data_IF_599636161707
#
_entry.id   IF_599636161707
#
_cell.length_a   1.000
_cell.length_b   1.000
_cell.length_c   1.000
_cell.angle_alpha   90.00
_cell.angle_beta   90.00
_cell.angle_gamma   90.00
#
_symmetry.space_group_name_H-M   'P 1'
#
loop_
_entity.id
_entity.type
_entity.pdbx_description
1 polymer ?
#
# COMPACT_ATOMS: atom_id res chain seq x y z
N UNK A 1 -5.50 -6.15 14.71
CA UNK A 1 -6.16 -5.26 14.60
C UNK A 1 -7.86 -6.90 14.22
N UNK A 2 -8.51 -7.05 15.44
CA UNK A 2 -9.64 -7.89 14.46
C UNK A 2 -10.29 -7.78 13.39
N UNK A 3 -10.45 -8.23 12.03
CA UNK A 3 -11.27 -8.51 10.92
C UNK A 3 -12.83 -7.09 11.08
N UNK A 4 -13.35 -7.78 12.21
CA UNK A 4 -14.54 -7.05 12.44
C UNK A 4 -14.27 -5.81 12.53
N UNK A 5 -13.42 -4.92 12.75
CA UNK A 5 -13.01 -3.42 13.09
C UNK A 5 -12.91 -2.26 11.68
N UNK A 6 -12.73 -3.48 10.60
CA UNK A 6 -13.07 -2.87 9.55
C UNK A 6 -14.20 -2.79 8.85
N UNK A 7 -15.57 -2.31 9.49
CA UNK A 7 -16.61 -2.31 9.29
C UNK A 7 -17.36 -1.09 8.35
N UNK A 8 -18.59 -1.05 8.24
CA UNK A 8 -19.22 0.19 7.44
C UNK A 8 -18.86 2.03 8.17
N UNK A 9 -18.78 1.71 9.68
CA UNK A 9 -18.28 2.57 10.26
C UNK A 9 -17.68 3.22 10.12
N UNK A 10 -15.74 2.25 10.45
CA UNK A 10 -14.83 2.42 9.27
C UNK A 10 -14.49 3.34 8.19
N UNK A 11 -15.29 2.49 7.44
CA UNK A 11 -14.95 3.31 6.01
C UNK A 11 -15.91 4.63 5.94
N UNK A 12 -17.09 4.64 6.85
CA UNK A 12 -17.78 5.98 7.07
C UNK A 12 -16.53 7.11 7.57
N UNK A 13 -16.53 6.99 8.47
CA UNK A 13 -15.07 7.46 9.34
C UNK A 13 -14.55 8.12 8.83
N UNK A 14 -13.01 7.15 8.22
CA UNK A 14 -12.12 7.53 7.46
C UNK A 14 -11.93 7.76 5.68
N UNK A 15 -12.94 7.58 5.09
CA UNK A 15 -13.12 7.33 3.98
C UNK A 15 -14.40 8.38 3.27
N UNK A 16 -15.81 9.11 4.26
CA UNK A 16 -16.79 9.72 3.76
C UNK A 16 -16.44 10.91 3.64
N UNK A 17 -15.80 12.05 4.41
CA UNK A 17 -15.91 13.23 4.23
C UNK A 17 -14.78 14.00 3.83
N UNK A 18 -13.10 13.64 4.95
CA UNK A 18 -12.32 14.03 4.36
C UNK A 18 -11.21 12.99 4.60
N UNK A 19 -10.83 12.18 3.52
CA UNK A 19 -10.06 11.06 3.35
C UNK A 19 -8.98 11.31 3.37
N UNK A 20 -7.94 10.67 4.06
CA UNK A 20 -6.48 11.03 4.32
C UNK A 20 -5.66 11.06 3.10
N UNK A 21 -6.44 10.36 2.10
CA UNK A 21 -5.79 10.32 0.75
C UNK A 21 -6.63 10.82 0.14
N UNK A 22 -7.36 11.46 -1.29
CA UNK A 22 -8.03 12.15 -1.75
C UNK A 22 -8.10 11.22 -3.49
N UNK A 23 -9.07 10.62 -3.87
CA UNK A 23 -9.11 9.91 -5.11
C UNK A 23 -8.19 10.20 -6.21
N UNK A 24 -8.07 11.57 -6.36
CA UNK A 24 -7.16 12.40 -7.45
C UNK A 24 -5.58 11.87 -6.60
N UNK A 25 -5.50 12.09 -5.39
CA UNK A 25 -3.93 11.87 -5.17
C UNK A 25 -3.40 10.93 -5.11
N UNK A 26 -4.55 9.59 -4.82
CA UNK A 26 -4.02 8.07 -5.29
C UNK A 26 -3.88 7.98 -6.64
N UNK A 27 -4.78 8.54 -7.78
CA UNK A 27 -4.81 8.69 -9.02
C UNK A 27 -3.47 8.91 -9.89
N UNK A 28 -2.99 9.94 -9.16
CA UNK A 28 -2.00 10.97 -9.36
C UNK A 28 -0.55 9.75 -8.95
N UNK A 29 -0.46 9.35 -7.98
CA UNK A 29 0.36 8.37 -7.33
C UNK A 29 0.52 7.17 -8.29
N UNK A 30 -0.71 6.30 -8.31
CA UNK A 30 -0.88 5.49 -9.28
C UNK A 30 0.00 5.22 -10.76
N UNK A 31 -0.54 6.98 -11.31
CA UNK A 31 0.18 7.05 -12.73
C UNK A 31 1.74 6.93 -12.52
N UNK A 32 2.25 7.74 -11.70
CA UNK A 32 3.58 7.71 -11.17
C UNK A 32 4.39 6.14 -11.40
N UNK A 33 3.55 5.72 -10.13
CA UNK A 33 4.27 4.60 -10.43
C UNK A 33 3.91 3.70 -11.86
N UNK A 34 2.78 3.47 -12.37
CA UNK A 34 2.73 2.85 -13.48
C UNK A 34 3.78 3.23 -14.26
N UNK A 35 3.98 4.70 -14.83
CA UNK A 35 5.37 5.53 -15.78
C UNK A 35 6.69 4.72 -14.95
N UNK A 36 7.24 5.13 -14.10
CA UNK A 36 8.13 4.47 -13.44
C UNK A 36 8.22 2.85 -13.66
N UNK A 37 7.40 2.27 -13.77
CA UNK A 37 7.28 0.86 -13.87
C UNK A 37 7.76 0.29 -15.83
N UNK A 38 7.05 1.51 -16.30
CA UNK A 38 7.57 1.47 -17.83
C UNK A 38 8.47 1.96 -18.31
N UNK A 39 9.57 3.15 -17.12
CA UNK A 39 10.87 3.73 -17.45
C UNK A 39 11.80 2.45 -17.43
N UNK A 40 11.39 1.37 -16.24
CA UNK A 40 12.61 0.34 -16.25
C UNK A 40 12.05 -0.52 -16.79
N UNK A 41 11.71 -0.67 -17.94
CA UNK A 41 11.16 -1.76 -19.22
C UNK A 41 10.77 -2.74 -18.52
N UNK A 42 9.64 -2.62 -17.53
CA UNK A 42 8.69 -3.88 -16.33
C UNK A 42 7.14 -3.45 -16.79
N UNK A 43 6.92 -3.70 -18.03
CA UNK A 43 5.25 -3.41 -18.29
C UNK A 43 4.43 -3.62 -17.10
N UNK A 44 3.23 -3.07 -17.01
CA UNK A 44 2.37 -3.64 -15.60
C UNK A 44 1.51 -4.23 -16.35
N UNK A 45 1.53 -5.36 -16.69
CA UNK A 45 0.05 -6.30 -17.05
C UNK A 45 -0.62 -6.80 -15.90
N UNK A 46 -0.35 -7.17 -15.18
CA UNK A 46 -1.03 -7.37 -14.02
C UNK A 46 -0.49 -7.27 -12.73
N UNK A 47 -1.67 -6.68 -11.85
CA UNK A 47 -1.64 -6.14 -10.38
C UNK A 47 -2.77 -6.78 -9.17
N UNK A 48 -1.93 -6.95 -8.46
CA UNK A 48 -2.51 -6.93 -7.08
C UNK A 48 -2.42 -6.06 -6.30
N UNK A 49 -3.97 -5.54 -5.94
CA UNK A 49 -4.27 -4.32 -4.81
C UNK A 49 -4.21 -4.64 -3.48
N UNK A 50 -3.80 -4.97 -2.52
CA UNK A 50 -3.97 -5.36 -1.09
C UNK A 50 -4.54 -4.60 -0.53
N UNK A 51 -5.47 -5.17 0.18
CA UNK A 51 -6.10 -4.33 1.62
C UNK A 51 -6.11 -3.03 0.35
N UNK A 52 -7.47 -3.39 -0.71
CA UNK A 52 -7.89 -2.16 -1.41
C UNK A 52 -8.47 -1.59 -1.21
N UNK A 53 -9.42 -1.80 -0.27
CA UNK A 53 -10.58 -0.63 1.05
C UNK A 53 -11.41 -0.17 0.00
N UNK A 54 -11.31 1.16 -0.51
CA UNK A 54 -12.27 2.28 -1.50
C UNK A 54 -12.10 1.83 -2.67
N UNK A 55 -10.89 1.20 -3.36
CA UNK A 55 -10.58 0.57 -4.06
C UNK A 55 -9.75 1.30 -5.89
N UNK A 56 -9.43 2.82 -5.04
CA UNK A 56 -9.15 3.82 -5.74
C UNK A 56 -7.60 3.02 -6.79
N UNK A 57 -6.67 2.42 -6.57
CA UNK A 57 -5.57 2.07 -7.08
C UNK A 57 -5.99 1.00 -8.17
N UNK A 58 -7.53 0.06 -7.93
CA UNK A 58 -7.51 -0.96 -8.65
C UNK A 58 -8.69 -0.57 -9.73
N UNK A 59 -9.50 0.32 -9.18
CA UNK A 59 -10.31 1.44 -10.33
C UNK A 59 -9.88 2.12 -11.15
N UNK A 60 -8.45 2.90 -10.99
CA UNK A 60 -7.73 3.46 -11.72
C UNK A 60 -7.32 2.46 -12.70
N UNK A 61 -6.50 1.24 -12.46
CA UNK A 61 -5.83 0.52 -13.22
C UNK A 61 -7.07 0.33 -14.40
N UNK A 62 -8.22 -0.26 -14.16
CA UNK A 62 -9.55 -0.69 -14.75
C UNK A 62 -9.49 0.24 -15.70
N UNK A 63 -9.82 1.37 -15.40
CA UNK A 63 -9.97 2.33 -16.14
C UNK A 63 -8.81 2.87 -17.33
N UNK A 64 -8.03 2.76 -16.87
CA UNK A 64 -6.73 3.87 -17.97
C UNK A 64 -5.80 2.36 -18.55
N UNK A 65 -5.72 1.23 -18.09
CA UNK A 65 -5.13 0.50 -18.65
C UNK A 65 -6.24 -1.00 -18.91
N UNK A 66 -6.96 -1.14 -19.56
CA UNK A 66 -8.08 -1.95 -19.81
C UNK A 66 -7.58 -3.39 -20.28
N UNK A 67 -5.98 -3.61 -20.37
CA UNK A 67 -4.99 -4.83 -20.71
C UNK A 67 -4.81 -4.90 -19.52
N UNK A 68 -4.52 -4.58 -18.34
CA UNK A 68 -4.06 -4.81 -17.53
C UNK A 68 -4.79 -5.62 -17.05
N UNK A 69 -4.50 -6.85 -15.73
CA UNK A 69 -5.48 -8.10 -15.46
C UNK A 69 -4.78 -7.60 -13.44
N UNK A 70 -6.44 -6.64 -13.24
CA UNK A 70 -6.15 -6.43 -12.27
C UNK A 70 -6.77 -7.58 -11.21
N UNK A 71 -6.56 -7.77 -9.56
CA UNK A 71 -6.98 -8.46 -8.43
C UNK A 71 -6.83 -8.14 -7.41
N UNK A 72 -7.87 -7.46 -6.75
CA UNK A 72 -7.85 -6.44 -5.45
C UNK A 72 -8.40 -7.33 -4.36
N UNK A 73 -7.98 -7.37 -2.96
CA UNK A 73 -8.54 -7.84 -2.05
C UNK A 73 -8.24 -7.45 -1.01
N UNK A 74 -9.31 -7.72 0.13
CA UNK A 74 -9.51 -7.31 1.18
C UNK A 74 -9.72 -7.95 2.24
N UNK A 75 -9.63 -7.28 3.72
CA UNK A 75 -9.44 -8.66 4.68
C UNK A 75 -11.37 -7.87 5.29
N UNK A 76 -11.67 -6.83 4.65
CA UNK A 76 -12.83 -6.47 5.32
C UNK A 76 -14.09 -7.10 4.51
N UNK A 77 -15.17 -7.92 5.00
CA UNK A 77 -16.19 -8.37 4.13
C UNK A 77 -16.99 -6.63 3.60
N UNK A 78 -17.17 -6.26 4.38
CA UNK A 78 -17.55 -4.47 4.18
C UNK A 78 -17.03 -4.36 2.63
N UNK A 79 -15.80 -3.95 2.71
CA UNK A 79 -15.15 -3.63 1.80
C UNK A 79 -15.44 -4.16 0.15
N UNK A 80 -14.78 -5.91 0.87
CA UNK A 80 -15.38 -7.11 -0.31
C UNK A 80 -17.11 -6.61 -1.18
N UNK A 81 -17.87 -6.96 -0.13
CA UNK A 81 -19.06 -6.92 -0.86
C UNK A 81 -19.37 -5.14 -1.55
N UNK A 82 -19.36 -4.25 -1.12
CA UNK A 82 -19.17 -2.96 -1.25
C UNK A 82 -18.77 -2.74 -2.78
N UNK A 83 -17.21 -2.55 -2.76
CA UNK A 83 -16.11 -2.49 -3.93
C UNK A 83 -15.68 -3.50 -4.98
N UNK A 84 -16.16 -5.03 -4.34
CA UNK A 84 -16.30 -6.21 -5.50
C UNK A 84 -15.14 -6.61 -5.02
N UNK A 85 -14.23 -6.58 -4.34
CA UNK A 85 -12.98 -7.22 -3.35
C UNK A 85 -13.17 -8.77 -3.35
N UNK A 86 -12.24 -9.32 -3.45
CA UNK A 86 -11.83 -10.73 -2.98
C UNK A 86 -11.43 -10.62 -1.52
N UNK A 87 -12.79 -11.64 -0.50
CA UNK A 87 -12.28 -11.64 1.18
C UNK A 87 -10.85 -12.71 1.08
N UNK A 88 -9.38 -11.89 1.33
CA UNK A 88 -8.37 -12.40 1.97
C UNK A 88 -7.61 -11.66 2.63
N UNK A 89 -6.90 -12.63 3.35
CA UNK A 89 -6.01 -11.59 4.90
C UNK A 89 -4.07 -12.17 3.97
N UNK A 90 -3.62 -11.08 3.62
CA UNK A 90 -2.38 -11.31 3.06
C UNK A 90 -1.65 -12.05 4.10
N UNK A 91 -1.66 -11.58 5.41
CA UNK A 91 -1.27 -12.48 6.64
C UNK A 91 -1.10 -14.14 6.68
N UNK A 92 -1.73 -14.63 5.63
CA UNK A 92 -2.04 -16.17 5.87
C UNK A 92 -2.69 -16.74 4.66
N UNK A 93 -2.48 -15.67 3.87
CA UNK A 93 -2.89 -15.99 2.19
C UNK A 93 -1.37 -15.42 0.98
N UNK A 94 -1.25 -15.74 -0.09
CA UNK A 94 -0.61 -15.74 -0.97
C UNK A 94 -1.11 -16.00 -2.32
N UNK A 95 -1.14 -15.28 -3.42
CA UNK A 95 -2.05 -16.10 -4.81
C UNK A 95 -1.14 -17.34 -5.34
N UNK A 96 -1.39 -17.71 -6.28
CA UNK A 96 -0.84 -19.11 -6.52
C UNK A 96 0.14 -18.57 -7.52
N UNK A 97 0.18 -17.48 -8.31
CA UNK A 97 0.85 -16.73 -9.29
C UNK A 97 1.57 -15.49 -8.95
N UNK A 98 2.38 -14.65 -9.75
CA UNK A 98 3.18 -13.30 -9.42
C UNK A 98 1.89 -11.94 -10.33
N UNK A 99 2.39 -11.20 -9.96
CA UNK A 99 1.75 -10.11 -10.10
C UNK A 99 3.03 -9.16 -11.07
N UNK A 100 2.84 -8.44 -11.75
CA UNK A 100 4.01 -7.75 -12.67
C UNK A 100 4.47 -6.40 -11.76
N UNK A 101 3.17 -5.80 -11.14
CA UNK A 101 2.96 -4.76 -9.50
C UNK A 101 2.08 -5.46 -8.49
N UNK A 102 2.53 -5.33 -7.73
CA UNK A 102 2.01 -5.90 -6.01
C UNK A 102 1.86 -4.21 -5.23
N UNK A 103 0.58 -3.96 -5.15
CA UNK A 103 0.49 -2.16 -4.05
C UNK A 103 0.22 -2.94 -2.73
N UNK A 104 0.54 -2.31 -2.10
CA UNK A 104 -0.07 -2.60 -0.69
C UNK A 104 0.65 -1.37 -0.10
N UNK A 105 -0.92 -0.34 0.27
CA UNK A 105 -0.55 0.82 1.00
C UNK A 105 -1.40 1.11 1.93
N UNK A 106 -0.85 1.39 2.93
CA UNK A 106 -1.58 1.45 4.24
C UNK A 106 -2.66 0.42 4.96
N UNK A 107 -1.44 -0.96 4.65
CA UNK A 107 -2.23 -2.31 5.53
C UNK A 107 -1.34 -2.93 6.85
N UNK A 108 -0.33 -2.91 6.60
CA UNK A 108 0.60 -3.59 7.79
C UNK A 108 0.64 -3.09 9.26
N UNK A 109 -0.04 -2.18 9.04
CA UNK A 109 0.08 -1.09 10.48
C UNK A 109 -0.98 -1.37 11.86
N UNK A 110 -2.10 -2.14 10.80
CA UNK A 110 -2.83 -3.32 11.23
C UNK A 110 -2.79 -4.58 11.76
N UNK A 111 -1.23 -5.08 11.89
CA UNK A 111 -1.21 -6.19 11.53
C UNK A 111 0.12 -6.63 13.04
N UNK A 112 -0.19 -7.13 13.95
CA UNK A 112 1.07 -7.39 15.03
C UNK A 112 2.13 -7.98 14.13
N UNK A 113 3.15 -8.19 15.12
CA UNK A 113 4.75 -8.09 14.66
C UNK A 113 4.84 -9.73 13.62
N UNK A 114 4.35 -10.99 14.25
CA UNK A 114 4.27 -11.77 13.58
C UNK A 114 3.38 -11.94 11.94
N UNK A 115 2.61 -11.45 11.99
CA UNK A 115 1.35 -11.49 10.75
C UNK A 115 2.06 -10.46 10.23
N UNK A 116 2.98 -9.12 10.14
CA UNK A 116 3.43 -8.22 9.05
C UNK A 116 4.21 -9.20 8.58
N UNK A 117 4.94 -9.89 9.27
CA UNK A 117 6.52 -10.37 8.63
C UNK A 117 5.90 -11.46 7.89
N UNK A 118 4.71 -11.92 8.11
CA UNK A 118 4.23 -13.11 6.78
C UNK A 118 4.08 -12.94 6.14
N UNK A 119 3.42 -11.51 6.23
CA UNK A 119 2.22 -10.18 5.61
C UNK A 119 3.62 -10.07 3.81
N UNK A 120 4.76 -9.45 4.78
CA UNK A 120 5.63 -8.79 3.59
C UNK A 120 6.48 -10.48 3.15
N UNK A 121 6.39 -11.90 3.54
CA UNK A 121 7.01 -12.79 2.89
C UNK A 121 5.79 -13.01 1.73
N UNK A 122 4.64 -13.13 1.39
CA UNK A 122 3.06 -13.36 0.79
C UNK A 122 3.62 -12.06 -0.34
N UNK A 123 3.46 -11.10 -0.01
CA UNK A 123 4.34 -10.15 -0.74
C UNK A 123 4.99 -10.53 -1.82
N UNK A 124 6.46 -10.79 -1.01
CA UNK A 124 7.43 -10.65 -1.73
C UNK A 124 6.99 -12.11 -2.99
N UNK A 125 5.97 -13.10 -2.74
CA UNK A 125 5.71 -14.35 -3.39
C UNK A 125 4.50 -14.16 -4.14
N UNK A 126 3.96 -13.02 -4.11
CA UNK A 126 3.05 -12.46 -4.99
C UNK A 126 3.91 -11.63 -6.02
N UNK A 127 5.09 -10.75 -5.54
CA UNK A 127 5.59 -9.98 -6.88
C UNK A 127 6.34 -10.55 -7.50
N UNK A 128 6.12 -10.15 -9.02
CA UNK A 128 6.90 -10.49 -10.39
C UNK A 128 8.28 -9.61 -10.27
N UNK A 129 7.83 -8.06 -10.69
CA UNK A 129 8.46 -7.15 -10.61
C UNK A 129 9.19 -6.17 -9.62
N UNK A 130 7.73 -5.48 -9.59
CA UNK A 130 7.30 -4.05 -8.59
C UNK A 130 6.70 -4.15 -7.60
N UNK A 131 7.21 -4.01 -6.24
CA UNK A 131 6.14 -3.80 -4.62
C UNK A 131 6.07 -2.74 -4.45
N UNK A 132 4.71 -1.76 -5.02
CA UNK A 132 4.47 -0.52 -4.18
C UNK A 132 3.71 -0.69 -2.72
N UNK A 133 4.96 -0.20 -1.94
CA UNK A 133 4.65 -0.53 -0.13
C UNK A 133 4.66 0.99 0.41
N UNK A 134 3.72 1.01 1.03
CA UNK A 134 3.78 2.30 2.36
C UNK A 134 2.70 1.62 3.42
N UNK A 135 3.23 2.52 4.31
CA UNK A 135 2.98 2.17 6.13
C UNK A 135 3.18 3.62 6.59
N UNK A 136 2.38 4.14 7.77
CA UNK A 136 3.14 5.30 8.64
C UNK A 136 3.96 4.27 9.61
N UNK A 137 5.01 5.17 9.89
CA UNK A 137 6.22 4.40 10.93
C UNK A 137 6.00 5.23 11.81
N UNK A 138 6.60 4.51 12.69
CA UNK A 138 7.21 5.58 14.19
C UNK A 138 7.08 7.12 14.17
N UNK A 139 8.34 7.06 12.99
CA UNK A 139 8.76 8.96 12.36
C UNK A 139 7.83 9.08 12.10
N UNK A 140 6.74 8.50 11.30
CA UNK A 140 5.80 9.57 10.26
C UNK A 140 4.84 9.75 11.42
N UNK A 141 4.58 8.88 11.96
CA UNK A 141 3.26 9.05 13.04
C UNK A 141 3.95 10.27 14.31
N UNK A 142 4.79 10.89 14.25
CA UNK A 142 5.34 12.54 15.01
C UNK A 142 5.42 12.99 14.54
N UNK A 143 5.43 13.45 12.85
CA UNK A 143 6.25 14.45 12.49
C UNK A 143 4.97 14.52 11.06
N UNK A 144 4.58 13.46 10.52
CA UNK A 144 3.90 14.05 9.15
C UNK A 144 2.47 13.33 9.04
N UNK A 145 1.85 12.60 10.10
CA UNK A 145 0.34 12.66 9.87
C UNK A 145 -0.51 14.02 10.86
N UNK A 146 -1.68 14.02 9.77
CA UNK A 146 -2.36 14.64 10.06
C UNK A 146 -3.31 13.58 11.08
N UNK A 147 -3.10 14.59 12.36
CA UNK A 147 -3.93 13.20 13.60
C UNK A 147 -5.63 13.52 13.52
N UNK A 148 -5.95 14.35 12.67
CA UNK A 148 -7.42 14.29 12.65
C UNK A 148 -7.98 13.18 12.06
N UNK A 149 -7.43 12.66 10.98
CA UNK A 149 -7.51 11.92 9.77
C UNK A 149 -6.97 10.50 9.70
N UNK A 150 -5.54 10.10 10.60
CA UNK A 150 -4.85 9.02 10.76
C UNK A 150 -5.60 7.98 11.90
N UNK A 151 -5.83 6.88 12.03
CA UNK A 151 -6.23 5.94 12.64
C UNK A 151 -4.97 5.82 13.90
N UNK A 152 -4.62 5.69 15.47
CA UNK A 152 -3.52 4.98 16.01
C UNK A 152 -3.50 4.00 16.47
N UNK A 153 -5.12 3.61 16.60
CA UNK A 153 -5.06 2.31 16.92
C UNK A 153 -4.32 0.94 16.22
N UNK A 154 -3.34 1.54 16.08
CA UNK A 154 -2.22 0.74 15.03
C UNK A 154 -1.11 0.33 15.48
N UNK A 155 -0.05 -0.94 15.11
CA UNK A 155 1.47 -1.39 15.17
C UNK A 155 2.32 -0.13 15.09
N UNK A 156 2.62 0.41 15.78
CA UNK A 156 3.44 1.79 15.23
C UNK A 156 4.76 1.05 14.78
N UNK A 157 5.52 1.10 14.23
CA UNK A 157 7.05 0.52 14.28
C UNK A 157 7.62 1.51 13.27
N UNK A 158 9.18 1.19 13.79
CA UNK A 158 10.43 1.83 12.72
C UNK A 158 10.64 1.68 11.58
N UNK A 159 10.58 2.71 10.63
CA UNK A 159 11.05 2.30 9.43
C UNK A 159 12.53 1.53 9.18
N UNK A 160 13.09 1.21 10.22
CA UNK A 160 14.11 0.67 9.80
C UNK A 160 13.71 -1.07 10.38
N UNK A 161 12.83 -1.40 10.95
CA UNK A 161 11.73 -2.08 11.22
C UNK A 161 11.41 -3.10 9.92
N UNK A 162 10.78 -1.79 9.00
CA UNK A 162 10.35 -2.47 7.85
C UNK A 162 11.30 -2.79 7.01
N UNK A 163 12.40 -2.32 6.87
CA UNK A 163 13.67 -2.38 5.69
C UNK A 163 14.57 -3.33 6.21
N UNK A 164 14.40 -3.45 7.43
CA UNK A 164 15.11 -4.67 7.77
C UNK A 164 14.14 -5.74 7.52
N UNK A 165 12.79 -6.42 7.47
CA UNK A 165 11.96 -7.26 6.79
C UNK A 165 12.21 -7.00 5.20
N UNK A 166 11.72 -6.43 5.14
CA UNK A 166 11.94 -5.95 3.15
C UNK A 166 12.81 -6.01 2.63
N UNK A 167 14.59 -5.76 2.84
CA UNK A 167 15.64 -6.23 2.42
C UNK A 167 15.98 -7.59 2.00
N UNK A 168 14.72 -8.41 3.04
CA UNK A 168 15.09 -9.65 2.72
C UNK A 168 14.79 -10.63 0.87
N UNK A 169 13.92 -9.42 0.77
CA UNK A 169 13.12 -9.83 -0.45
C UNK A 169 13.60 -9.19 -1.94
N UNK A 170 13.42 -7.39 -1.21
CA UNK A 170 13.18 -6.87 -2.55
C UNK A 170 14.50 -5.57 -2.06
N UNK A 171 15.04 -5.11 -2.95
CA UNK A 171 15.69 -3.55 -3.17
C UNK A 171 15.70 -2.58 -3.08
N UNK A 172 15.59 -1.66 -2.68
CA UNK A 172 14.96 -0.28 -2.23
C UNK A 172 14.90 0.18 -3.94
N UNK A 173 14.13 0.80 -4.78
CA UNK A 173 14.73 0.65 -6.60
C UNK A 173 15.12 2.39 -6.42
N UNK A 174 14.49 3.10 -5.20
CA UNK A 174 14.93 4.73 -6.10
C UNK A 174 14.63 5.27 -6.87
N UNK A 175 15.06 5.97 -7.84
CA UNK A 175 15.23 6.76 -9.09
C UNK A 175 15.56 7.73 -9.44
N UNK A 176 17.35 8.17 -8.53
CA UNK A 176 17.98 9.12 -8.92
C UNK A 176 17.01 10.39 -8.10
N UNK A 177 16.41 10.00 -7.56
CA UNK A 177 15.54 11.67 -7.14
C UNK A 177 16.13 11.78 -5.88
N UNK A 178 16.64 13.31 -5.77
CA UNK A 178 16.97 14.13 -4.47
C UNK A 178 16.11 15.62 -4.93
N UNK A 179 15.52 15.63 -2.90
CA UNK A 179 15.01 16.69 -2.65
C UNK A 179 15.80 17.64 -2.18
N UNK A 180 15.89 19.18 -2.68
CA UNK A 180 17.05 20.20 -2.46
C UNK A 180 16.58 20.39 -0.58
N UNK A 181 17.61 20.51 -0.05
CA UNK A 181 17.21 20.50 1.53
C UNK A 181 17.00 21.98 1.80
N UNK A 182 15.94 22.74 1.44
CA UNK A 182 15.09 23.89 1.46
C UNK A 182 14.07 24.07 1.13
N UNK A 183 13.42 22.54 0.48
CA UNK A 183 12.28 21.88 0.35
C UNK A 183 11.73 21.70 1.76
N UNK A 184 10.37 22.28 1.15
CA UNK A 184 9.05 21.57 1.70
C UNK A 184 8.10 20.67 2.03
N UNK A 185 8.90 19.83 1.09
CA UNK A 185 8.50 18.49 0.15
C UNK A 185 8.25 17.41 1.92
N UNK A 186 7.56 16.58 2.45
CA UNK A 186 7.88 15.76 3.33
C UNK A 186 7.20 14.73 2.72
N UNK A 187 8.43 13.72 2.98
CA UNK A 187 8.48 12.10 2.45
C UNK A 187 8.18 11.62 3.90
N UNK A 188 7.26 10.48 3.54
CA UNK A 188 7.18 9.26 4.71
C UNK A 188 8.34 8.56 4.44
N UNK A 189 9.10 7.83 5.73
CA UNK A 189 10.38 7.54 5.76
C UNK A 189 10.32 6.31 5.21
N UNK A 190 10.27 5.78 4.69
CA UNK A 190 9.60 4.66 3.96
C UNK A 190 9.81 4.69 1.95
N UNK A 191 9.65 6.43 1.51
CA UNK A 191 9.67 6.87 0.37
C UNK A 191 11.18 7.48 0.18
N UNK A 192 11.84 8.01 1.42
CA UNK A 192 13.49 7.87 0.96
C UNK A 192 13.70 7.36 1.31
N UNK A 193 15.16 7.37 0.78
CA UNK A 193 16.24 6.10 1.22
C UNK A 193 16.99 6.31 2.75
N UNK A 194 17.08 5.33 3.48
CA UNK A 194 17.35 5.55 4.80
C UNK A 194 18.96 6.09 4.64
N UNK A 195 18.47 6.68 5.70
CA UNK A 195 19.85 7.34 6.01
C UNK A 195 20.77 6.18 7.01
#
# INVERSE_FOLDING_TARGET
MPRSQFDAAFFKRFYSTTPMHSRRKIETLATSVHQICAWWDAPVRSVLDIGAGVGYWSDWYRKNHTRTKVLSVDVSAHACKKYGHELRDISVWAPSRKFDLVICQSVLQYLNDGAARAAIKNLARATKNVLFFEVPTKNDLRHNVDRAVTDFEIYARSGSWYRNELKKYFRQAGAGLWIAKTSTIVLYELEGTGS
#
